data_IF_792773252337
#
_entry.id   IF_792773252337
#
_cell.length_a   1.000
_cell.length_b   1.000
_cell.length_c   1.000
_cell.angle_alpha   90.00
_cell.angle_beta   90.00
_cell.angle_gamma   90.00
#
_symmetry.space_group_name_H-M   'P 1'
#
loop_
_entity.id
_entity.type
_entity.pdbx_description
1 polymer ?
#
# COMPACT_ATOMS: atom_id res chain seq x y z
N UNK A 1 -2.25 15.69 3.04
CA UNK A 1 -2.41 16.55 1.66
C UNK A 1 -1.51 16.33 0.67
N UNK A 2 -0.49 17.51 0.81
CA UNK A 2 0.33 18.01 -0.20
C UNK A 2 1.07 16.82 -1.09
N UNK A 3 1.13 15.77 -0.70
CA UNK A 3 1.65 14.43 -0.89
C UNK A 3 0.92 13.57 -2.20
N UNK A 4 -0.78 13.98 -1.73
CA UNK A 4 -1.74 13.20 -2.11
C UNK A 4 -1.92 14.02 -3.71
N UNK A 5 -2.18 15.72 -3.35
CA UNK A 5 -2.18 16.27 -4.85
C UNK A 5 -1.02 15.98 -5.58
N UNK A 6 0.25 16.05 -4.79
CA UNK A 6 1.86 15.98 -5.83
C UNK A 6 1.37 14.30 -6.39
N UNK A 7 1.33 13.17 -6.07
CA UNK A 7 0.96 11.97 -6.44
C UNK A 7 0.06 11.67 -7.82
N UNK A 8 -1.01 12.51 -7.62
CA UNK A 8 -2.03 12.58 -8.88
C UNK A 8 -1.94 13.44 -9.81
N UNK A 9 -0.97 14.35 -9.45
CA UNK A 9 -0.08 15.42 -10.43
C UNK A 9 0.99 14.34 -11.24
N UNK A 10 1.65 13.82 -10.35
CA UNK A 10 2.60 12.96 -10.82
C UNK A 10 2.30 12.24 -12.25
N UNK A 11 1.53 11.58 -11.89
CA UNK A 11 0.31 10.16 -12.30
C UNK A 11 0.01 10.67 -13.89
N UNK A 12 -0.28 12.08 -14.28
CA UNK A 12 -0.63 12.87 -15.45
C UNK A 12 0.79 12.24 -16.36
N UNK A 13 1.73 12.29 -15.92
CA UNK A 13 3.12 12.09 -16.87
C UNK A 13 3.96 10.92 -16.34
N UNK A 14 3.81 10.39 -15.25
CA UNK A 14 4.41 9.34 -15.23
C UNK A 14 3.78 8.20 -15.53
N UNK A 15 4.50 6.60 -15.71
CA UNK A 15 3.42 5.42 -15.67
C UNK A 15 3.51 4.46 -14.04
N UNK A 16 4.83 5.33 -13.27
CA UNK A 16 4.99 5.07 -11.81
C UNK A 16 5.10 5.85 -11.12
N UNK A 17 3.88 5.69 -9.62
CA UNK A 17 4.46 6.99 -9.05
C UNK A 17 4.45 6.22 -7.44
N UNK A 18 5.66 6.35 -6.69
CA UNK A 18 5.54 5.77 -5.26
C UNK A 18 5.59 6.99 -4.67
N UNK A 19 4.29 6.70 -3.00
CA UNK A 19 4.19 7.80 -2.01
C UNK A 19 4.47 7.24 -1.23
N UNK A 20 5.51 7.60 0.07
CA UNK A 20 5.90 7.12 1.21
C UNK A 20 5.22 8.33 2.57
N UNK A 21 5.23 7.58 3.16
CA UNK A 21 5.07 8.12 4.64
C UNK A 21 5.37 8.06 6.02
N UNK A 22 6.91 8.51 6.29
CA UNK A 22 7.26 8.22 7.44
C UNK A 22 6.45 8.22 8.47
N UNK A 23 5.43 9.05 8.81
CA UNK A 23 5.14 9.28 9.76
C UNK A 23 4.72 8.46 11.04
N UNK A 24 3.87 7.12 10.74
CA UNK A 24 3.55 5.86 11.38
C UNK A 24 4.50 5.25 12.18
N UNK A 25 5.76 5.39 11.64
CA UNK A 25 6.92 4.67 12.09
C UNK A 25 7.37 5.39 13.34
N UNK A 26 7.63 6.81 13.34
CA UNK A 26 7.89 7.49 14.00
C UNK A 26 7.37 7.46 15.29
N UNK A 27 5.96 7.51 15.48
CA UNK A 27 5.08 7.34 16.50
C UNK A 27 5.06 6.14 17.24
N UNK A 28 5.35 5.01 16.26
CA UNK A 28 5.70 3.97 17.01
C UNK A 28 6.98 3.16 17.60
N UNK A 29 8.23 4.16 17.43
CA UNK A 29 9.35 4.17 18.49
C UNK A 29 9.12 4.98 19.26
N UNK A 30 8.36 6.27 19.34
CA UNK A 30 7.88 7.00 20.55
C UNK A 30 6.88 5.94 21.47
N UNK A 31 6.82 4.76 20.37
CA UNK A 31 5.42 4.32 21.46
C UNK A 31 3.90 4.86 21.77
N UNK A 32 3.75 5.63 20.76
CA UNK A 32 2.25 6.57 20.89
C UNK A 32 1.43 5.85 20.07
N UNK A 33 1.02 4.90 20.51
CA UNK A 33 -0.41 3.83 19.90
C UNK A 33 -1.46 4.90 19.18
N UNK A 34 -1.79 6.09 19.94
CA UNK A 34 -2.81 7.19 19.92
C UNK A 34 -2.50 8.04 18.66
N UNK A 35 -0.77 8.19 19.13
CA UNK A 35 -0.48 8.87 17.74
C UNK A 35 -0.32 8.49 15.97
N UNK A 36 0.21 7.07 16.54
CA UNK A 36 0.23 6.33 15.16
C UNK A 36 -1.19 6.43 14.57
N UNK A 37 -2.47 5.85 15.40
CA UNK A 37 -3.93 5.52 14.85
C UNK A 37 -4.09 6.91 14.08
N UNK A 38 -3.89 8.10 14.54
CA UNK A 38 -3.77 9.46 14.11
C UNK A 38 -3.52 9.63 12.89
N UNK A 39 -2.38 9.35 12.75
CA UNK A 39 -1.38 8.88 11.45
C UNK A 39 -1.87 8.41 10.72
N UNK A 40 -2.77 7.24 10.82
CA UNK A 40 -2.96 6.46 10.01
C UNK A 40 -4.22 7.00 9.15
N UNK A 41 -4.99 7.42 10.34
CA UNK A 41 -6.31 7.76 9.77
C UNK A 41 -6.45 9.20 8.43
N UNK A 42 -4.96 9.89 8.90
CA UNK A 42 -4.92 10.89 7.60
C UNK A 42 -4.16 10.59 6.43
N UNK A 43 -3.28 9.26 6.69
CA UNK A 43 -3.21 8.19 5.49
C UNK A 43 -4.17 7.83 4.64
N UNK A 44 -5.32 7.77 5.44
CA UNK A 44 -6.92 7.10 4.97
C UNK A 44 -7.45 8.43 4.23
N UNK A 45 -7.40 9.55 4.77
CA UNK A 45 -7.83 10.72 4.11
C UNK A 45 -6.83 10.94 2.99
N UNK A 46 -6.02 11.01 2.74
CA UNK A 46 -4.52 10.84 1.76
C UNK A 46 -4.83 9.89 0.70
N UNK A 47 -5.22 8.68 1.23
CA UNK A 47 -5.34 7.47 -0.03
C UNK A 47 -6.94 8.25 -0.86
N UNK A 48 -8.02 7.96 -0.10
CA UNK A 48 -9.13 8.49 -0.40
C UNK A 48 -9.46 9.87 -1.46
N UNK A 49 -8.62 10.53 -1.02
CA UNK A 49 -8.15 11.89 -2.28
C UNK A 49 -7.72 10.97 -3.35
N UNK A 50 -6.38 10.58 -3.14
CA UNK A 50 -6.22 9.88 -4.48
C UNK A 50 -6.80 8.57 -5.81
N UNK A 51 -7.89 8.00 -4.65
CA UNK A 51 -8.68 7.20 -5.47
C UNK A 51 -9.54 7.88 -5.96
N UNK A 52 -10.26 9.16 -5.47
CA UNK A 52 -11.14 9.77 -5.70
C UNK A 52 -11.11 10.74 -7.19
N UNK A 53 -9.54 10.81 -7.53
CA UNK A 53 -8.77 11.42 -8.42
C UNK A 53 -8.31 10.45 -9.75
N UNK A 54 -7.76 9.64 -9.38
CA UNK A 54 -7.25 8.73 -10.16
C UNK A 54 -8.15 8.08 -10.94
N UNK A 55 -7.72 8.13 -12.45
CA UNK A 55 -8.99 7.07 -13.15
C UNK A 55 -8.27 5.59 -12.81
N UNK A 56 -9.06 5.22 -11.96
CA UNK A 56 -8.84 3.95 -11.46
C UNK A 56 -9.14 2.37 -12.42
N UNK A 57 -9.92 3.01 -13.76
CA UNK A 57 -9.97 2.32 -14.97
C UNK A 57 -8.81 2.20 -15.88
N UNK A 58 -7.55 2.95 -15.47
CA UNK A 58 -6.39 2.86 -16.16
C UNK A 58 -4.98 2.72 -14.69
N UNK A 59 -5.08 2.76 -14.06
CA UNK A 59 -4.63 3.08 -12.62
C UNK A 59 -4.31 1.51 -11.51
N UNK A 60 -3.63 1.55 -11.42
CA UNK A 60 -3.27 0.25 -10.50
C UNK A 60 -2.95 1.19 -8.69
N UNK A 61 -3.25 0.81 -8.17
CA UNK A 61 -3.22 1.12 -6.26
C UNK A 61 -2.69 -0.28 -6.06
N UNK A 62 -1.31 0.54 -4.98
CA UNK A 62 -1.06 -0.75 -3.83
C UNK A 62 -0.77 0.10 -2.70
N UNK A 63 -1.43 -0.60 -1.55
CA UNK A 63 -0.86 0.30 -0.56
C UNK A 63 -0.31 -0.99 0.31
N UNK A 64 0.97 -0.64 1.39
CA UNK A 64 1.98 -1.68 2.40
C UNK A 64 2.63 -0.81 3.22
N UNK A 65 3.08 -1.44 3.46
CA UNK A 65 3.97 -0.80 4.55
C UNK A 65 5.49 -1.79 3.63
N UNK A 66 6.87 -0.99 4.03
CA UNK A 66 8.17 -1.83 3.86
C UNK A 66 8.27 -2.31 5.57
N UNK A 67 7.89 -2.44 6.32
CA UNK A 67 8.57 -2.93 7.53
C UNK A 67 7.26 -3.12 8.84
N UNK A 68 7.04 -3.56 9.61
CA UNK A 68 6.53 -3.82 10.72
C UNK A 68 7.22 -2.81 11.99
N UNK A 69 6.66 -1.87 12.65
CA UNK A 69 6.96 -1.30 13.54
C UNK A 69 6.04 -0.93 14.35
N UNK A 70 6.76 -1.89 16.22
CA UNK A 70 5.71 -2.21 17.62
C UNK A 70 5.79 -0.66 17.99
N UNK A 71 4.41 -0.45 18.47
CA UNK A 71 4.70 0.74 19.90
C UNK A 71 5.01 -0.11 20.90
N UNK A 72 4.69 -1.57 21.19
CA UNK A 72 5.10 -1.95 22.10
C UNK A 72 6.74 -2.37 22.51
N UNK A 73 7.80 -2.35 21.43
CA UNK A 73 9.04 -3.03 21.26
C UNK A 73 9.31 -1.88 20.95
N UNK A 74 8.81 -0.46 20.47
CA UNK A 74 9.16 0.12 19.83
C UNK A 74 10.48 0.23 18.92
N UNK A 75 10.59 -1.03 18.08
CA UNK A 75 11.67 -1.30 17.48
C UNK A 75 10.78 -1.62 16.04
N UNK A 76 11.97 -2.04 14.61
CA UNK A 76 11.14 -2.74 14.00
C UNK A 76 11.05 -4.00 13.98
N UNK A 77 9.99 -5.13 13.95
CA UNK A 77 9.66 -6.19 14.04
C UNK A 77 9.68 -7.31 12.50
N UNK A 78 9.67 -8.67 12.79
CA UNK A 78 10.02 -9.32 11.47
C UNK A 78 8.82 -9.96 11.43
N UNK A 79 7.38 -9.64 11.76
CA UNK A 79 5.86 -9.68 11.52
C UNK A 79 5.92 -9.01 10.30
N UNK A 80 4.47 -9.76 9.88
CA UNK A 80 4.27 -9.31 7.88
C UNK A 80 3.62 -8.07 8.03
N UNK A 81 4.13 -7.42 7.02
CA UNK A 81 2.75 -6.38 6.93
C UNK A 81 1.56 -6.41 5.90
N UNK A 82 0.45 -5.72 6.33
CA UNK A 82 -0.47 -5.94 5.26
C UNK A 82 -0.18 -4.97 3.90
N UNK A 83 -0.82 -5.91 2.75
CA UNK A 83 -1.21 -5.37 1.57
C UNK A 83 -2.28 -5.89 0.73
N UNK A 84 -2.95 -4.37 0.38
CA UNK A 84 -3.97 -4.55 -0.63
C UNK A 84 -3.38 -3.81 -2.08
N UNK A 85 -4.17 -4.30 -3.22
CA UNK A 85 -4.02 -3.86 -4.21
C UNK A 85 -5.23 -3.63 -5.35
N UNK A 86 -5.77 -2.41 -5.58
CA UNK A 86 -7.12 -2.50 -6.54
C UNK A 86 -6.54 -1.85 -7.65
N UNK A 87 -7.36 -2.17 -8.59
CA UNK A 87 -7.58 -1.69 -10.33
C UNK A 87 -8.54 -2.81 -10.95
N UNK A 88 -8.32 -2.10 -12.57
CA UNK A 88 -9.31 -2.89 -13.78
C UNK A 88 -9.66 -4.32 -13.64
N UNK A 89 -8.23 -5.19 -13.52
CA UNK A 89 -8.54 -6.60 -13.54
C UNK A 89 -7.79 -7.14 -11.96
N UNK A 90 -8.11 -6.37 -11.24
CA UNK A 90 -7.72 -7.50 -9.78
C UNK A 90 -8.73 -8.11 -9.71
N UNK A 91 -8.62 -9.06 -9.46
CA UNK A 91 -9.28 -10.53 -8.76
C UNK A 91 -9.47 -10.18 -7.29
N UNK A 92 -11.15 -9.36 -6.89
CA UNK A 92 -11.07 -8.89 -5.62
C UNK A 92 -11.34 -10.44 -4.68
N UNK A 93 -11.09 -10.71 -3.42
CA UNK A 93 -11.50 -11.50 -2.77
C UNK A 93 -12.79 -11.08 -1.63
N UNK A 94 -13.00 -11.79 -0.34
CA UNK A 94 -14.12 -11.41 0.20
C UNK A 94 -13.41 -10.51 1.70
N UNK A 95 -12.26 -10.13 1.41
CA UNK A 95 -11.73 -8.73 2.49
C UNK A 95 -12.48 -7.79 1.84
N UNK A 96 -13.40 -7.22 3.02
CA UNK A 96 -13.92 -5.96 3.40
C UNK A 96 -12.95 -5.07 4.21
N UNK A 97 -12.03 -5.16 5.12
CA UNK A 97 -11.12 -4.17 5.78
C UNK A 97 -9.46 -4.58 5.96
N UNK A 98 -8.82 -3.39 6.14
CA UNK A 98 -7.44 -3.03 5.36
C UNK A 98 -6.57 -3.38 7.21
N UNK A 99 -6.33 -4.46 7.93
CA UNK A 99 -5.54 -4.90 8.82
C UNK A 99 -4.78 -5.86 8.87
N UNK A 100 -3.95 -5.98 10.15
CA UNK A 100 -2.74 -7.03 9.71
C UNK A 100 -4.01 -8.58 9.90
N UNK A 101 -4.95 -8.93 10.60
CA UNK A 101 -5.88 -9.88 10.88
C UNK A 101 -6.41 -9.91 9.78
N UNK A 102 -7.21 -9.09 9.03
CA UNK A 102 -8.00 -9.25 7.82
C UNK A 102 -7.18 -9.77 6.59
N UNK A 103 -6.03 -8.93 6.39
CA UNK A 103 -4.98 -9.36 4.98
C UNK A 103 -4.74 -10.53 5.14
N UNK A 104 -4.66 -11.33 6.22
CA UNK A 104 -3.43 -12.53 6.20
C UNK A 104 -4.98 -13.62 5.83
N UNK A 105 -6.14 -13.13 5.69
CA UNK A 105 -7.70 -13.77 4.55
C UNK A 105 -7.12 -13.65 3.18
N UNK A 106 -6.35 -12.71 3.12
CA UNK A 106 -6.57 -12.28 1.55
C UNK A 106 -6.16 -13.05 0.49
N UNK A 107 -6.21 -13.58 -0.68
CA UNK A 107 -6.32 -14.18 -2.05
C UNK A 107 -4.97 -13.53 -2.66
N UNK A 108 -4.55 -13.04 -2.07
CA UNK A 108 -2.70 -12.83 -2.46
C UNK A 108 -1.81 -13.39 -1.63
N UNK A 109 -2.49 -14.11 -0.29
CA UNK A 109 -1.67 -15.03 0.18
C UNK A 109 -0.12 -14.31 1.21
N UNK A 110 0.79 -15.12 1.42
CA UNK A 110 2.05 -14.66 2.32
C UNK A 110 2.67 -14.36 1.10
N UNK A 111 3.28 -13.07 0.48
CA UNK A 111 4.46 -12.23 -0.28
C UNK A 111 5.68 -12.14 0.36
N UNK A 112 6.50 -12.04 -0.59
CA UNK A 112 7.95 -11.00 -0.24
C UNK A 112 7.42 -9.73 -0.47
N UNK A 113 8.56 -9.14 -0.60
CA UNK A 113 8.10 -7.44 -0.95
C UNK A 113 8.64 -7.57 -2.09
N UNK A 114 9.67 -8.30 -2.33
CA UNK A 114 10.33 -8.57 -3.76
C UNK A 114 9.61 -8.92 -5.08
N UNK A 115 8.23 -9.18 -4.57
CA UNK A 115 7.46 -10.02 -5.33
C UNK A 115 6.21 -9.06 -5.63
N UNK A 116 6.19 -7.99 -4.95
CA UNK A 116 5.00 -6.90 -5.18
C UNK A 116 5.16 -6.65 -6.72
N UNK A 117 6.50 -5.54 -7.16
CA UNK A 117 6.89 -5.16 -8.27
C UNK A 117 6.39 -5.73 -9.63
N UNK A 118 6.83 -7.52 -9.78
CA UNK A 118 6.87 -8.08 -10.65
C UNK A 118 5.48 -8.17 -10.94
N UNK A 119 4.48 -8.53 -9.41
CA UNK A 119 2.66 -8.56 -9.48
C UNK A 119 2.11 -7.61 -10.39
N UNK A 120 2.55 -6.07 -9.67
CA UNK A 120 2.25 -5.27 -10.78
C UNK A 120 2.33 -4.83 -12.11
N UNK A 121 3.75 -5.41 -12.30
CA UNK A 121 3.86 -5.05 -13.68
C UNK A 121 3.16 -5.89 -14.64
N UNK A 122 2.75 -7.35 -13.95
CA UNK A 122 2.15 -8.20 -14.40
C UNK A 122 0.56 -7.30 -14.85
N UNK A 123 0.05 -6.72 -14.04
CA UNK A 123 -1.32 -6.32 -14.11
C UNK A 123 -1.31 -5.16 -15.43
N UNK A 124 0.21 -4.76 -15.28
CA UNK A 124 0.01 -3.50 -16.45
C UNK A 124 0.43 -3.92 -17.54
N UNK A 125 0.79 -5.20 -17.71
CA UNK A 125 1.00 -6.00 -19.24
C UNK A 125 2.53 -5.97 -19.49
N UNK A 126 3.53 -5.51 -18.43
CA UNK A 126 4.94 -5.28 -19.13
C UNK A 126 5.90 -6.30 -18.81
N UNK A 127 5.06 -7.55 -18.33
CA UNK A 127 6.46 -8.66 -18.08
C UNK A 127 5.91 -9.51 -19.28
N UNK A 128 7.16 -9.77 -19.31
CA UNK A 128 7.78 -10.52 -20.45
C UNK A 128 7.30 -12.06 -20.06
N UNK A 129 6.79 -13.15 -20.93
CA UNK A 129 6.83 -14.72 -21.08
C UNK A 129 8.25 -15.16 -20.95
N UNK A 130 8.90 -16.24 -20.20
CA UNK A 130 10.54 -16.32 -19.98
C UNK A 130 9.71 -17.70 -20.32
N UNK A 131 10.66 -18.14 -21.72
CA UNK A 131 10.61 -19.26 -22.29
C UNK A 131 9.26 -19.29 -23.81
N UNK A 132 8.34 -20.12 -23.98
CA UNK A 132 7.82 -19.93 -25.13
C UNK A 132 7.08 -18.71 -25.30
#
# INVERSE_FOLDING_TARGET
MAKAKAAVQALETNDFVMLHVKAPDVASHDGNAKQKVEVIEKVDKMLAYILNKADLGETYVALTADHTTSCATKNHEGDPVPLAIMGPYVRGDDVNEFSERACAKGGLGRLRGKHLMPILMNFLGKVKKFGA
#
